data_IF_799733813999
#
_entry.id   IF_799733813999
#
_cell.length_a   1.000
_cell.length_b   1.000
_cell.length_c   1.000
_cell.angle_alpha   90.00
_cell.angle_beta   90.00
_cell.angle_gamma   90.00
#
_symmetry.space_group_name_H-M   'P 1'
#
loop_
_entity.id
_entity.type
_entity.pdbx_description
1 polymer ?
#
# COMPACT_ATOMS: atom_id res chain seq x y z
N UNK A 1 -14.16 54.12 -33.39
CA UNK A 1 -13.40 53.04 -32.87
C UNK A 1 -14.16 52.64 -31.09
N UNK A 2 -14.84 51.78 -30.98
CA UNK A 2 -15.60 51.62 -29.66
C UNK A 2 -14.88 51.27 -28.52
N UNK A 3 -14.10 52.33 -27.48
CA UNK A 3 -13.39 51.67 -26.36
C UNK A 3 -13.91 50.65 -25.43
N UNK A 4 -15.31 51.30 -24.94
CA UNK A 4 -16.22 50.65 -24.43
C UNK A 4 -16.41 49.14 -24.59
N UNK A 5 -16.41 48.62 -26.02
CA UNK A 5 -16.19 47.04 -26.59
C UNK A 5 -14.88 46.43 -25.94
N UNK A 6 -13.62 46.69 -26.51
CA UNK A 6 -12.46 46.07 -25.80
C UNK A 6 -12.65 46.70 -24.36
N UNK A 7 -12.96 47.44 -23.59
CA UNK A 7 -12.59 47.16 -22.38
C UNK A 7 -13.80 45.81 -21.79
N UNK A 8 -14.87 45.82 -22.45
CA UNK A 8 -15.75 44.47 -22.08
C UNK A 8 -14.84 43.26 -22.23
N UNK A 9 -14.03 43.17 -23.55
CA UNK A 9 -13.69 41.70 -24.19
C UNK A 9 -12.71 41.83 -22.88
N UNK A 10 -11.69 42.82 -22.67
CA UNK A 10 -10.68 42.62 -21.52
C UNK A 10 -11.25 41.97 -19.81
N UNK A 11 -12.16 42.33 -19.64
CA UNK A 11 -12.82 41.87 -18.89
C UNK A 11 -13.26 40.30 -18.58
N UNK A 12 -13.97 39.87 -19.85
CA UNK A 12 -14.55 38.52 -20.05
C UNK A 12 -13.48 37.46 -20.06
N UNK A 13 -11.94 38.20 -20.41
CA UNK A 13 -10.92 37.24 -20.75
C UNK A 13 -9.98 37.48 -19.53
N UNK A 14 -10.31 38.26 -18.43
CA UNK A 14 -9.65 38.11 -17.22
C UNK A 14 -10.38 37.22 -16.23
N UNK A 15 -12.02 37.41 -16.80
CA UNK A 15 -12.44 35.99 -15.73
C UNK A 15 -12.35 34.21 -15.95
N UNK A 16 -12.32 34.49 -17.53
CA UNK A 16 -11.78 32.70 -17.72
C UNK A 16 -10.24 32.74 -17.46
N UNK A 17 -9.52 33.37 -16.95
CA UNK A 17 -8.02 32.75 -16.20
C UNK A 17 -8.04 32.16 -14.52
N UNK A 18 -9.45 32.59 -14.24
CA UNK A 18 -9.69 32.57 -12.84
C UNK A 18 -10.57 30.95 -12.58
N UNK A 19 -10.56 30.47 -13.60
CA UNK A 19 -11.12 29.20 -13.27
C UNK A 19 -9.92 28.64 -12.64
N UNK A 20 -9.48 28.35 -11.56
CA UNK A 20 -8.40 28.10 -11.14
C UNK A 20 -8.51 26.33 -10.71
N UNK A 21 -7.46 25.54 -11.02
CA UNK A 21 -7.83 24.13 -10.96
C UNK A 21 -8.66 23.79 -9.72
N UNK A 22 -10.14 23.18 -10.23
CA UNK A 22 -10.41 22.29 -9.33
C UNK A 22 -9.62 21.49 -8.50
N UNK A 23 -8.68 21.33 -7.74
CA UNK A 23 -8.28 19.96 -6.88
C UNK A 23 -9.08 19.50 -6.25
N UNK A 24 -9.84 18.78 -7.42
CA UNK A 24 -10.91 18.10 -6.87
C UNK A 24 -10.47 16.20 -5.72
N UNK A 25 -9.25 16.71 -5.22
CA UNK A 25 -8.54 15.81 -3.97
C UNK A 25 -9.16 16.10 -2.47
N UNK A 26 -10.38 15.99 -2.30
CA UNK A 26 -10.49 16.54 -0.61
C UNK A 26 -9.42 15.99 0.00
N UNK A 27 -8.84 16.91 0.79
CA UNK A 27 -7.66 16.89 1.73
C UNK A 27 -8.31 15.61 2.62
N UNK A 28 -9.54 14.97 2.90
CA UNK A 28 -9.51 14.13 3.82
C UNK A 28 -9.38 12.85 3.06
N UNK A 29 -9.12 12.65 1.91
CA UNK A 29 -8.78 11.40 1.63
C UNK A 29 -6.84 11.54 1.84
N UNK A 30 -6.11 12.44 2.06
CA UNK A 30 -4.67 12.82 2.36
C UNK A 30 -4.54 12.25 3.63
N UNK A 31 -5.41 12.34 4.45
CA UNK A 31 -5.39 12.09 6.16
C UNK A 31 -5.59 10.93 6.60
N UNK A 32 -6.31 10.18 5.26
CA UNK A 32 -6.60 8.60 5.94
C UNK A 32 -5.33 8.24 5.88
N UNK A 33 -5.46 7.07 7.22
CA UNK A 33 -4.47 5.84 6.90
C UNK A 33 -4.19 5.09 6.28
N UNK A 34 -3.17 5.00 5.96
CA UNK A 34 -2.33 3.93 4.66
C UNK A 34 -3.33 2.74 4.61
N UNK A 35 -4.02 2.51 3.86
CA UNK A 35 -4.82 1.28 3.85
C UNK A 35 -4.36 0.04 2.97
N UNK A 36 -4.53 -0.79 3.16
CA UNK A 36 -3.56 -2.41 2.50
C UNK A 36 -4.51 -2.38 1.46
N UNK A 37 -3.54 -2.51 0.09
CA UNK A 37 -4.35 -2.63 -1.41
C UNK A 37 -5.03 -3.13 -1.59
N UNK A 38 -5.73 -4.13 -2.41
CA UNK A 38 -7.00 -5.08 -3.00
C UNK A 38 -6.09 -6.58 -2.80
N UNK A 39 -5.04 -5.99 -3.29
CA UNK A 39 -3.14 -7.50 -3.43
C UNK A 39 -3.06 -7.66 -2.31
N UNK A 40 -2.93 -6.90 -1.41
CA UNK A 40 -2.12 -6.78 -0.10
C UNK A 40 -3.52 -7.35 0.97
N UNK A 41 -4.66 -7.01 0.87
CA UNK A 41 -5.37 -7.67 1.73
C UNK A 41 -5.72 -8.78 1.59
N UNK A 42 -5.94 -9.58 -0.01
CA UNK A 42 -5.58 -10.97 -0.28
C UNK A 42 -4.09 -11.70 0.26
N UNK A 43 -3.57 -11.38 0.56
CA UNK A 43 -2.53 -11.60 0.82
C UNK A 43 -2.62 -11.86 2.39
N UNK A 44 -2.71 -10.85 3.26
CA UNK A 44 -3.07 -10.16 4.59
C UNK A 44 -4.37 -11.82 4.72
N UNK A 45 -5.43 -11.85 3.99
CA UNK A 45 -6.56 -13.11 4.07
C UNK A 45 -5.97 -14.56 4.34
N UNK A 46 -4.76 -14.67 3.11
CA UNK A 46 -4.17 -15.79 3.16
C UNK A 46 -3.37 -15.89 4.12
N UNK A 47 -2.42 -14.95 4.89
CA UNK A 47 -1.41 -15.43 5.83
C UNK A 47 -2.63 -15.48 7.43
N UNK A 48 -3.36 -14.95 7.63
CA UNK A 48 -4.24 -15.15 8.62
C UNK A 48 -4.70 -16.63 8.44
N UNK A 49 -5.27 -17.23 6.99
CA UNK A 49 -5.91 -18.37 7.64
C UNK A 49 -4.58 -19.51 7.41
N UNK A 50 -3.43 -19.20 7.44
CA UNK A 50 -2.42 -20.49 7.40
C UNK A 50 -1.66 -19.76 8.76
N UNK A 51 -1.86 -18.77 9.53
CA UNK A 51 -0.89 -18.72 10.73
C UNK A 51 -1.98 -18.10 12.05
N UNK A 52 -2.91 -17.91 11.58
CA UNK A 52 -4.14 -17.22 12.58
C UNK A 52 -4.38 -15.99 12.58
N UNK A 53 -5.47 -15.54 13.38
CA UNK A 53 -5.77 -13.99 13.46
C UNK A 53 -5.43 -13.15 14.30
N UNK A 54 -4.37 -13.60 15.34
CA UNK A 54 -3.92 -12.98 16.22
C UNK A 54 -2.11 -12.18 15.64
N UNK A 55 -2.33 -12.10 14.23
CA UNK A 55 -0.75 -11.79 13.95
C UNK A 55 -0.98 -9.60 14.13
N UNK A 56 -0.34 -9.40 13.58
CA UNK A 56 0.20 -7.73 13.54
C UNK A 56 1.24 -7.69 12.67
N UNK A 57 1.07 -6.76 11.40
CA UNK A 57 2.34 -6.23 10.42
C UNK A 57 3.54 -5.83 11.05
N UNK A 58 4.69 -6.46 10.93
CA UNK A 58 5.83 -5.75 11.05
C UNK A 58 6.77 -4.77 9.66
N UNK A 59 6.90 -3.60 9.79
CA UNK A 59 7.28 -2.91 9.06
C UNK A 59 8.52 -2.41 9.65
N UNK A 60 9.55 -2.11 8.48
CA UNK A 60 10.93 -2.09 8.58
C UNK A 60 11.24 -0.77 8.91
N UNK A 61 11.99 -0.72 9.94
CA UNK A 61 12.60 0.60 10.49
C UNK A 61 13.61 1.74 9.96
N UNK A 62 14.64 0.79 8.96
CA UNK A 62 15.08 1.00 8.00
C UNK A 62 15.38 0.55 6.69
N UNK A 63 16.46 0.70 5.63
CA UNK A 63 16.39 0.29 4.64
C UNK A 63 15.86 1.09 3.20
N UNK A 64 15.58 0.52 2.11
CA UNK A 64 14.36 1.20 1.04
C UNK A 64 13.55 0.57 0.78
N UNK A 65 12.93 -0.26 1.97
CA UNK A 65 11.74 -0.89 1.71
C UNK A 65 11.42 -0.72 2.87
N UNK A 66 9.75 0.10 3.08
CA UNK A 66 8.96 0.49 4.09
C UNK A 66 7.59 -0.51 3.93
N UNK A 67 7.53 -1.41 3.50
CA UNK A 67 6.10 -1.89 3.48
C UNK A 67 6.64 -3.59 4.31
N UNK A 68 5.36 -4.26 5.07
CA UNK A 68 5.71 -5.34 5.30
C UNK A 68 5.59 -6.66 4.07
N UNK A 69 5.25 -6.43 3.67
CA UNK A 69 4.95 -6.98 1.84
C UNK A 69 6.01 -6.15 0.73
N UNK A 70 6.72 -7.57 1.05
CA UNK A 70 8.20 -7.15 -0.37
C UNK A 70 7.70 -8.65 -1.84
N UNK A 71 7.78 -8.21 -2.42
CA UNK A 71 7.30 -9.38 -3.58
C UNK A 71 8.72 -9.04 -4.19
N UNK A 72 8.52 -10.58 -4.89
CA UNK A 72 10.02 -11.14 -5.29
C UNK A 72 10.29 -12.24 -5.96
N UNK A 73 10.51 -12.30 -7.18
CA UNK A 73 10.74 -14.13 -7.82
C UNK A 73 11.61 -14.44 -7.07
N UNK A 74 11.34 -15.74 -6.26
CA UNK A 74 12.09 -16.31 -5.48
C UNK A 74 12.34 -17.62 -6.03
N UNK A 75 11.43 -18.12 -7.07
CA UNK A 75 11.90 -19.43 -7.21
C UNK A 75 12.35 -19.63 -8.84
N UNK A 76 12.33 -17.78 -9.28
CA UNK A 76 12.80 -18.08 -11.02
C UNK A 76 11.68 -18.69 -12.13
N UNK A 77 10.28 -18.68 -11.29
CA UNK A 77 9.00 -18.97 -12.31
C UNK A 77 9.00 -18.02 -13.43
N UNK A 78 9.02 -16.83 -12.95
CA UNK A 78 8.74 -15.51 -13.60
C UNK A 78 7.39 -14.86 -12.86
N UNK A 79 7.13 -15.39 -11.71
CA UNK A 79 5.83 -14.68 -10.90
C UNK A 79 6.44 -14.37 -9.51
N UNK A 80 5.87 -13.30 -9.37
CA UNK A 80 5.89 -12.75 -7.83
C UNK A 80 6.07 -13.49 -6.75
N UNK A 81 6.61 -13.79 -5.62
CA UNK A 81 6.04 -14.40 -4.58
C UNK A 81 5.86 -12.97 -3.51
N UNK A 82 5.33 -13.54 -2.50
CA UNK A 82 4.76 -12.37 -1.53
C UNK A 82 6.03 -12.52 0.20
N UNK A 83 6.41 -11.90 0.28
CA UNK A 83 7.21 -12.01 1.52
C UNK A 83 6.59 -10.90 2.35
N UNK A 84 5.88 -11.67 3.85
CA UNK A 84 5.27 -10.71 4.49
C UNK A 84 6.05 -10.99 6.19
N UNK A 85 6.57 -9.82 6.57
CA UNK A 85 7.20 -9.80 7.73
C UNK A 85 5.59 -9.45 8.94
N UNK A 86 5.38 -10.42 9.95
CA UNK A 86 4.41 -10.15 10.75
C UNK A 86 5.38 -10.93 12.58
N UNK A 87 4.35 -10.40 13.52
CA UNK A 87 4.66 -10.75 14.42
C UNK A 87 2.95 -11.34 14.86
N UNK A 88 3.57 -12.79 16.07
CA UNK A 88 1.83 -13.62 16.56
C UNK A 88 2.16 -12.70 17.87
N UNK A 89 0.66 -12.51 18.05
CA UNK A 89 0.65 -11.92 19.26
C UNK A 89 0.59 -12.36 20.58
N UNK A 90 -0.08 -13.90 20.20
CA UNK A 90 -0.04 -14.96 21.03
C UNK A 90 1.28 -15.97 21.58
N UNK A 91 2.66 -15.46 20.82
CA UNK A 91 3.65 -16.26 21.14
C UNK A 91 4.53 -15.01 22.12
N UNK A 92 4.78 -15.18 23.61
CA UNK A 92 5.07 -14.54 24.05
C UNK A 92 6.64 -14.16 24.18
N UNK A 93 7.06 -15.13 23.03
CA UNK A 93 8.60 -14.74 22.32
C UNK A 93 8.89 -13.75 21.75
N UNK A 94 8.04 -12.67 21.37
CA UNK A 94 7.79 -11.60 20.15
C UNK A 94 8.82 -11.63 19.38
N UNK A 95 8.76 -12.66 18.64
CA UNK A 95 10.07 -12.97 17.15
C UNK A 95 8.82 -12.91 15.75
N UNK A 96 9.93 -11.91 15.19
CA UNK A 96 9.08 -11.85 14.01
C UNK A 96 9.45 -12.77 13.23
N UNK A 97 7.91 -12.75 12.51
CA UNK A 97 8.30 -14.38 11.20
C UNK A 97 7.86 -13.45 10.29
N UNK A 98 8.29 -14.33 9.03
CA UNK A 98 8.37 -14.45 7.56
C UNK A 98 7.69 -15.55 7.57
N UNK A 99 6.67 -15.22 6.31
CA UNK A 99 5.77 -16.36 5.95
C UNK A 99 6.02 -15.86 4.27
N UNK A 100 6.39 -16.95 3.49
CA UNK A 100 6.32 -16.58 1.85
C UNK A 100 4.77 -17.21 1.48
N UNK A 101 4.00 -16.55 0.66
CA UNK A 101 3.69 -16.75 -0.22
C UNK A 101 3.60 -17.34 -1.40
N UNK A 102 2.82 -17.91 -2.17
CA UNK A 102 3.47 -18.29 -3.90
C UNK A 102 1.24 -18.19 -4.13
N UNK A 103 1.64 -16.97 -5.48
CA UNK A 103 0.61 -17.07 -6.23
C UNK A 103 -0.11 -17.64 -7.14
N UNK A 104 -0.87 -18.38 -6.94
CA UNK A 104 -2.00 -19.49 -7.35
C UNK A 104 -3.45 -18.78 -8.35
N UNK A 105 -3.84 -19.01 -9.31
CA UNK A 105 -4.84 -18.90 -9.92
C UNK A 105 -6.08 -18.46 -9.56
N UNK A 106 -6.27 -18.78 -8.24
CA UNK A 106 -7.20 -17.97 -7.64
C UNK A 106 -7.44 -17.25 -6.35
N UNK A 107 -5.79 -16.81 -6.08
CA UNK A 107 -5.34 -16.30 -4.82
C UNK A 107 -3.79 -16.17 -4.41
N UNK A 108 -3.83 -16.17 -2.92
CA UNK A 108 -2.44 -16.74 -2.64
C UNK A 108 -2.59 -17.40 -1.18
N UNK A 109 -1.06 -18.30 -1.50
CA UNK A 109 -1.00 -19.36 -0.64
C UNK A 109 0.16 -19.62 0.40
N UNK A 110 0.05 -19.86 1.37
CA UNK A 110 1.27 -19.51 2.31
C UNK A 110 2.15 -21.15 2.29
N UNK A 111 3.46 -20.80 1.55
CA UNK A 111 4.78 -22.31 1.35
C UNK A 111 5.32 -22.52 2.52
N UNK A 112 5.89 -20.92 2.85
CA UNK A 112 6.76 -21.09 3.90
C UNK A 112 6.52 -20.18 5.32
N UNK A 113 6.61 -20.50 6.29
CA UNK A 113 6.90 -19.79 7.18
C UNK A 113 7.60 -20.40 8.40
N UNK A 114 8.81 -19.03 9.16
CA UNK A 114 9.21 -19.42 9.89
C UNK A 114 9.46 -18.14 10.77
N UNK A 115 9.71 -18.64 12.01
CA UNK A 115 10.63 -17.29 13.29
C UNK A 115 11.79 -16.77 13.12
N UNK A 116 12.18 -15.30 12.83
CA UNK A 116 13.10 -15.34 12.91
C UNK A 116 13.99 -15.00 14.03
N UNK A 117 15.47 -14.81 13.82
CA UNK A 117 16.57 -14.96 15.15
C UNK A 117 16.71 -13.79 15.30
N UNK A 118 15.97 -12.57 15.69
CA UNK A 118 16.83 -10.94 16.06
C UNK A 118 15.44 -10.17 16.54
N UNK A 119 15.80 -9.01 16.93
CA UNK A 119 14.85 -7.72 17.02
C UNK A 119 15.26 -7.09 15.79
N UNK A 120 14.34 -6.54 15.17
CA UNK A 120 14.40 -5.48 13.97
C UNK A 120 14.05 -4.18 14.66
#
# INVERSE_FOLDING_TARGET
MNMKKTRLAALVLTGALLTGCGIGSSVDTLLLPPMLSDEQKAIYTALTASAGSNISLVYPRGGAYRSAFVFYDLDMDGADEAVVFYDDTDDSENSVRVNILHRENNGWRSVYDHAGAGSY
#
